data_IF_813297404788
#
_entry.id   IF_813297404788
#
_cell.length_a   1.000
_cell.length_b   1.000
_cell.length_c   1.000
_cell.angle_alpha   90.00
_cell.angle_beta   90.00
_cell.angle_gamma   90.00
#
_symmetry.space_group_name_H-M   'P 1'
#
loop_
_entity.id
_entity.type
_entity.pdbx_description
1 polymer ?
#
# COMPACT_ATOMS: atom_id res chain seq x y z
N UNK A 1 -38.17 14.69 42.12
CA UNK A 1 -38.46 15.00 40.95
C UNK A 1 -37.74 16.74 41.17
N UNK A 2 -36.58 16.44 40.39
CA UNK A 2 -35.84 16.98 40.05
C UNK A 2 -34.92 17.11 38.70
N UNK A 3 -35.07 18.07 37.64
CA UNK A 3 -34.86 18.40 36.54
C UNK A 3 -33.09 18.33 35.94
N UNK A 4 -33.43 16.81 35.47
CA UNK A 4 -31.74 16.75 34.44
C UNK A 4 -31.91 18.12 33.22
N UNK A 5 -30.64 18.48 33.75
CA UNK A 5 -30.33 19.38 32.24
C UNK A 5 -30.07 18.67 31.45
N UNK A 6 -30.50 18.74 30.08
CA UNK A 6 -29.76 18.46 28.97
C UNK A 6 -28.95 19.53 28.72
N UNK A 7 -27.63 19.17 28.43
CA UNK A 7 -26.46 19.70 27.98
C UNK A 7 -27.10 19.62 26.26
N UNK A 8 -26.37 20.40 25.71
CA UNK A 8 -26.99 20.47 24.20
C UNK A 8 -25.96 19.34 23.09
N UNK A 9 -25.89 18.23 22.65
CA UNK A 9 -24.76 17.52 22.25
C UNK A 9 -24.18 18.69 21.11
N UNK A 10 -23.14 19.02 21.04
CA UNK A 10 -22.02 19.38 20.82
C UNK A 10 -22.07 19.18 19.14
N UNK A 11 -22.35 19.93 18.00
CA UNK A 11 -22.93 19.07 16.83
C UNK A 11 -21.21 19.25 16.11
N UNK A 12 -21.76 18.29 15.06
CA UNK A 12 -20.30 17.40 14.97
C UNK A 12 -19.42 18.67 13.47
N UNK A 13 -19.93 19.98 13.88
CA UNK A 13 -20.31 20.93 12.84
C UNK A 13 -18.70 21.73 13.50
N UNK A 14 -17.96 21.85 14.43
CA UNK A 14 -16.97 22.75 15.56
C UNK A 14 -15.85 21.51 15.78
N UNK A 15 -15.56 20.34 15.37
CA UNK A 15 -14.39 19.78 14.83
C UNK A 15 -13.68 20.83 13.66
N UNK A 16 -12.97 21.90 13.55
CA UNK A 16 -12.48 22.95 12.78
C UNK A 16 -12.13 21.44 11.57
N UNK A 17 -12.92 21.40 10.35
CA UNK A 17 -12.16 20.42 9.88
C UNK A 17 -11.33 20.38 8.78
N UNK A 18 -10.17 19.16 9.35
CA UNK A 18 -9.03 19.20 8.24
C UNK A 18 -9.09 20.02 7.32
N UNK A 19 -8.56 21.15 7.27
CA UNK A 19 -8.90 22.21 5.87
C UNK A 19 -10.02 21.34 4.51
N UNK A 20 -10.85 21.30 4.34
CA UNK A 20 -11.40 20.63 3.49
C UNK A 20 -11.28 20.98 2.08
N UNK A 21 -11.26 20.08 1.80
CA UNK A 21 -10.59 19.75 -0.05
C UNK A 21 -11.08 20.48 -1.32
N UNK A 22 -11.01 21.75 -0.73
CA UNK A 22 -11.74 23.36 -1.94
C UNK A 22 -10.02 23.69 -2.55
N UNK A 23 -9.17 23.07 -2.85
CA UNK A 23 -8.20 23.39 -3.23
C UNK A 23 -7.52 22.10 -4.43
N UNK A 24 -8.50 21.36 -4.55
CA UNK A 24 -7.65 20.00 -5.16
C UNK A 24 -8.49 21.16 -6.60
N UNK A 25 -7.12 20.40 -8.12
CA UNK A 25 -7.07 21.33 -9.03
C UNK A 25 -7.93 20.33 -9.56
N UNK A 26 -9.05 20.76 -10.59
CA UNK A 26 -9.79 20.46 -11.23
C UNK A 26 -9.39 19.52 -12.26
N UNK A 27 -9.92 17.82 -12.02
CA UNK A 27 -9.17 17.00 -13.21
C UNK A 27 -10.31 16.43 -14.57
N UNK A 28 -9.70 16.86 -15.71
CA UNK A 28 -10.22 16.87 -16.98
C UNK A 28 -11.10 15.35 -16.67
N UNK A 29 -12.02 14.95 -17.36
CA UNK A 29 -12.64 13.79 -17.80
C UNK A 29 -11.63 12.95 -18.56
N UNK A 30 -11.01 11.79 -18.21
CA UNK A 30 -10.38 10.89 -18.57
C UNK A 30 -8.49 11.14 -18.91
N UNK A 31 -8.55 12.29 -17.71
CA UNK A 31 -6.94 12.52 -17.65
C UNK A 31 -6.12 11.61 -16.79
N UNK A 32 -6.63 10.64 -15.69
CA UNK A 32 -6.09 9.63 -15.32
C UNK A 32 -5.95 8.78 -16.32
N UNK A 33 -6.63 7.72 -16.81
CA UNK A 33 -6.76 6.74 -17.84
C UNK A 33 -5.60 7.58 -19.27
N UNK A 34 -5.85 8.40 -19.71
CA UNK A 34 -4.87 9.24 -20.72
C UNK A 34 -3.07 8.92 -19.74
N UNK A 35 -3.27 9.38 -18.85
CA UNK A 35 -2.06 9.24 -17.87
C UNK A 35 -1.07 7.77 -18.08
N UNK A 36 -2.18 7.11 -17.51
CA UNK A 36 -1.73 5.98 -17.31
C UNK A 36 -1.50 5.03 -18.44
N UNK A 37 -2.36 5.60 -19.88
CA UNK A 37 -2.05 4.89 -20.86
C UNK A 37 -0.20 5.37 -21.44
N UNK A 38 -0.40 6.69 -21.35
CA UNK A 38 0.99 7.43 -21.85
C UNK A 38 2.32 6.69 -20.83
N UNK A 39 1.79 6.31 -19.36
CA UNK A 39 2.81 5.86 -19.03
C UNK A 39 3.45 4.11 -19.47
N UNK A 40 2.12 3.46 -19.58
CA UNK A 40 2.26 1.96 -19.85
C UNK A 40 2.72 1.87 -21.36
N UNK A 41 2.58 2.77 -22.39
CA UNK A 41 2.60 2.40 -23.98
C UNK A 41 4.11 2.29 -24.46
N UNK A 42 4.99 2.78 -23.71
CA UNK A 42 6.71 2.28 -24.35
C UNK A 42 6.69 1.10 -23.52
N UNK A 43 6.57 0.64 -22.73
CA UNK A 43 6.44 -0.58 -21.89
C UNK A 43 5.63 -1.79 -22.72
N UNK A 44 5.06 -1.53 -23.24
CA UNK A 44 3.75 -2.50 -23.84
C UNK A 44 4.61 -3.90 -24.45
N UNK A 45 5.48 -4.07 -24.70
CA UNK A 45 6.29 -5.10 -25.05
C UNK A 45 6.85 -5.44 -24.07
N UNK A 46 7.49 -5.52 -23.21
CA UNK A 46 7.90 -6.04 -21.71
C UNK A 46 6.73 -6.32 -20.97
N UNK A 47 5.80 -5.58 -21.19
CA UNK A 47 4.42 -6.19 -20.11
C UNK A 47 3.90 -7.06 -21.07
N UNK A 48 3.62 -7.21 -22.03
CA UNK A 48 3.37 -8.80 -22.56
C UNK A 48 4.58 -9.80 -22.18
N UNK A 49 5.79 -9.58 -22.22
CA UNK A 49 6.55 -10.63 -21.93
C UNK A 49 6.57 -11.32 -20.60
N UNK A 50 6.29 -9.93 -19.58
CA UNK A 50 6.31 -10.95 -18.01
C UNK A 50 4.70 -11.17 -18.17
N UNK A 51 3.45 -11.29 -18.69
CA UNK A 51 2.20 -11.25 -18.70
C UNK A 51 2.62 -12.73 -19.25
N UNK A 52 3.62 -12.81 -20.89
CA UNK A 52 3.52 -14.77 -20.81
C UNK A 52 4.53 -15.37 -19.65
N UNK A 53 5.70 -14.58 -18.92
CA UNK A 53 6.53 -15.34 -18.18
C UNK A 53 5.62 -16.10 -17.17
N UNK A 54 4.43 -14.94 -16.24
CA UNK A 54 3.82 -15.51 -15.29
C UNK A 54 2.51 -16.49 -16.19
N UNK A 55 2.23 -16.34 -16.88
CA UNK A 55 1.29 -17.48 -17.67
C UNK A 55 1.80 -18.97 -17.57
N UNK A 56 3.03 -18.70 -18.31
CA UNK A 56 3.99 -20.08 -18.05
C UNK A 56 4.59 -20.64 -16.63
N UNK A 57 4.94 -19.50 -15.87
CA UNK A 57 5.13 -19.82 -14.12
C UNK A 57 3.55 -20.66 -13.70
N UNK A 58 2.54 -20.49 -13.91
CA UNK A 58 1.36 -20.73 -12.96
C UNK A 58 1.19 -22.07 -13.80
N UNK A 59 1.57 -22.10 -15.27
CA UNK A 59 0.83 -23.55 -15.40
C UNK A 59 1.97 -24.51 -15.15
N UNK A 60 3.29 -23.98 -15.10
CA UNK A 60 4.38 -24.94 -14.90
C UNK A 60 3.92 -25.11 -13.32
N UNK A 61 4.01 -24.55 -12.34
CA UNK A 61 3.28 -24.24 -10.88
C UNK A 61 1.79 -25.24 -10.82
N UNK A 62 1.19 -25.24 -11.47
CA UNK A 62 -0.08 -26.45 -11.74
C UNK A 62 0.22 -27.44 -12.18
N UNK A 63 1.25 -27.95 -12.87
CA UNK A 63 1.46 -29.02 -13.30
C UNK A 63 2.01 -30.09 -11.83
N UNK A 64 2.01 -29.67 -10.89
CA UNK A 64 2.61 -30.26 -9.70
C UNK A 64 1.63 -31.21 -8.95
N UNK A 65 0.23 -31.02 -8.78
CA UNK A 65 -0.71 -31.98 -8.25
C UNK A 65 -1.54 -33.24 -9.75
N UNK A 66 -1.28 -32.78 -10.90
CA UNK A 66 -0.99 -33.67 -11.93
C UNK A 66 -0.09 -34.77 -12.05
N UNK A 67 1.35 -34.19 -11.81
CA UNK A 67 2.04 -35.58 -11.63
C UNK A 67 2.44 -36.02 -10.67
N UNK A 68 1.36 -35.71 -9.54
CA UNK A 68 1.32 -36.26 -8.26
C UNK A 68 0.14 -37.84 -8.57
N UNK A 69 -0.84 -37.23 -9.20
CA UNK A 69 -2.14 -38.06 -9.87
C UNK A 69 -1.16 -39.23 -10.80
N UNK A 70 -0.52 -38.93 -11.51
CA UNK A 70 0.11 -39.47 -12.41
C UNK A 70 1.66 -40.56 -11.48
N UNK A 71 2.15 -40.16 -10.54
CA UNK A 71 3.10 -40.85 -9.93
C UNK A 71 2.07 -42.04 -8.83
N UNK A 72 1.18 -41.77 -8.16
CA UNK A 72 -0.12 -42.59 -7.72
C UNK A 72 -0.70 -43.72 -8.81
N UNK A 73 -0.88 -42.98 -9.77
CA UNK A 73 -1.94 -43.70 -10.53
C UNK A 73 -0.75 -44.57 -11.65
N UNK A 74 0.22 -44.69 -11.76
CA UNK A 74 1.09 -45.08 -12.81
C UNK A 74 2.27 -45.34 -12.39
N UNK A 75 2.83 -44.59 -10.93
CA UNK A 75 4.87 -44.78 -10.72
C UNK A 75 4.38 -45.88 -9.96
N UNK A 76 3.56 -45.31 -9.02
CA UNK A 76 3.58 -46.73 -7.38
C UNK A 76 3.34 -47.94 -8.24
N UNK A 77 2.26 -48.68 -9.03
CA UNK A 77 2.21 -49.68 -9.80
C UNK A 77 3.40 -50.08 -10.32
N UNK A 78 4.25 -49.43 -11.39
CA UNK A 78 5.25 -49.52 -12.10
C UNK A 78 6.92 -50.30 -10.75
N UNK A 79 6.37 -49.48 -9.90
CA UNK A 79 7.38 -49.47 -8.86
C UNK A 79 7.59 -51.09 -7.79
N UNK A 80 6.05 -51.44 -7.77
CA UNK A 80 5.70 -52.78 -7.60
C UNK A 80 6.13 -53.97 -8.22
N UNK A 81 6.14 -53.33 -9.73
CA UNK A 81 6.68 -54.48 -10.77
C UNK A 81 8.05 -53.98 -10.84
N UNK A 82 8.81 -53.69 -10.21
CA UNK A 82 10.18 -53.58 -9.61
C UNK A 82 10.64 -52.78 -11.17
N UNK A 83 9.78 -51.98 -12.00
CA UNK A 83 10.25 -50.58 -12.52
C UNK A 83 10.11 -49.14 -12.21
N UNK A 84 11.26 -48.98 -11.55
CA UNK A 84 11.51 -47.72 -10.96
C UNK A 84 11.61 -46.34 -12.16
N UNK A 85 11.52 -46.84 -13.55
CA UNK A 85 11.53 -45.77 -14.45
C UNK A 85 10.68 -44.36 -14.93
N UNK A 86 9.18 -44.84 -14.88
CA UNK A 86 8.06 -43.92 -14.62
C UNK A 86 8.47 -42.75 -13.23
N UNK A 87 8.47 -43.58 -11.92
CA UNK A 87 8.27 -42.64 -10.68
C UNK A 87 10.00 -41.88 -10.95
N UNK A 88 10.85 -42.19 -11.35
CA UNK A 88 11.96 -41.35 -11.55
C UNK A 88 11.91 -40.32 -12.52
N UNK A 89 11.38 -40.56 -13.65
CA UNK A 89 10.55 -39.64 -14.84
C UNK A 89 9.97 -38.60 -14.40
N UNK A 90 9.01 -39.02 -13.28
CA UNK A 90 7.61 -38.33 -13.08
C UNK A 90 8.07 -36.83 -11.67
N UNK A 91 9.38 -37.43 -10.68
CA UNK A 91 10.02 -37.13 -9.75
C UNK A 91 10.81 -36.24 -10.91
N UNK A 92 11.31 -36.62 -11.54
CA UNK A 92 12.53 -35.50 -12.06
C UNK A 92 11.72 -34.63 -13.10
N UNK A 93 10.63 -34.80 -13.85
CA UNK A 93 9.40 -33.92 -14.39
C UNK A 93 9.19 -32.60 -13.17
N UNK A 94 8.81 -33.21 -11.72
CA UNK A 94 7.76 -32.46 -11.05
C UNK A 94 8.93 -31.41 -10.40
N UNK A 95 10.68 -32.18 -10.13
CA UNK A 95 11.82 -30.73 -10.08
C UNK A 95 12.32 -30.19 -11.05
N UNK A 96 11.60 -30.21 -12.43
CA UNK A 96 12.20 -29.80 -13.51
C UNK A 96 11.38 -28.71 -14.22
N UNK A 97 9.51 -28.76 -13.38
CA UNK A 97 8.74 -27.77 -13.20
C UNK A 97 8.41 -26.84 -12.26
N UNK A 98 8.93 -27.59 -11.21
CA UNK A 98 9.55 -26.76 -9.71
C UNK A 98 10.70 -25.31 -10.30
N UNK A 99 11.96 -25.91 -10.71
CA UNK A 99 12.85 -25.28 -11.06
C UNK A 99 12.54 -23.97 -12.13
N UNK A 100 11.84 -24.62 -13.12
CA UNK A 100 11.15 -23.54 -14.37
C UNK A 100 9.94 -23.14 -13.87
N UNK A 101 8.72 -23.03 -12.91
CA UNK A 101 8.33 -22.28 -12.24
C UNK A 101 9.17 -21.49 -11.12
N UNK A 102 9.97 -21.53 -10.71
CA UNK A 102 10.92 -20.62 -9.91
C UNK A 102 11.53 -19.79 -11.00
N UNK A 103 12.42 -20.46 -12.05
CA UNK A 103 12.99 -19.26 -12.82
C UNK A 103 12.26 -18.13 -13.78
N UNK A 104 10.91 -18.64 -13.67
CA UNK A 104 9.97 -17.80 -14.74
C UNK A 104 9.34 -17.09 -13.43
N UNK A 105 8.96 -17.10 -12.34
CA UNK A 105 9.14 -16.47 -11.09
C UNK A 105 10.01 -15.45 -11.12
N UNK A 106 11.19 -15.35 -10.84
CA UNK A 106 12.37 -15.09 -10.83
C UNK A 106 12.42 -13.84 -12.05
N UNK A 107 12.24 -14.37 -13.02
CA UNK A 107 12.40 -13.75 -14.38
C UNK A 107 10.97 -12.59 -14.38
N UNK A 108 9.47 -12.95 -13.91
CA UNK A 108 9.00 -12.22 -14.34
C UNK A 108 8.55 -10.76 -12.71
N UNK A 109 8.98 -11.20 -11.53
CA UNK A 109 9.71 -10.03 -10.25
C UNK A 109 10.62 -9.22 -10.93
N UNK A 110 11.77 -9.20 -11.69
CA UNK A 110 12.96 -8.72 -11.77
C UNK A 110 12.41 -7.69 -13.29
N UNK A 111 11.36 -8.58 -13.81
CA UNK A 111 10.90 -7.95 -15.33
C UNK A 111 9.51 -6.87 -14.91
N UNK A 112 8.53 -6.99 -13.91
CA UNK A 112 8.05 -6.14 -13.26
C UNK A 112 8.47 -4.91 -12.57
N UNK A 113 9.42 -5.65 -11.74
CA UNK A 113 10.27 -4.46 -11.08
C UNK A 113 11.01 -3.19 -11.83
N UNK A 114 11.74 -3.67 -13.14
CA UNK A 114 11.98 -2.64 -13.80
C UNK A 114 10.97 -2.05 -14.50
N UNK A 115 10.00 -2.43 -15.01
CA UNK A 115 8.93 -1.60 -15.73
C UNK A 115 8.10 -0.68 -14.84
N UNK A 116 7.85 -0.74 -13.20
CA UNK A 116 7.48 -0.15 -12.00
C UNK A 116 8.48 0.85 -12.00
N UNK A 117 9.65 0.58 -12.07
CA UNK A 117 10.64 1.46 -11.77
C UNK A 117 10.87 2.78 -12.55
N UNK A 118 10.78 1.88 -14.28
CA UNK A 118 10.61 3.22 -15.27
C UNK A 118 9.84 3.91 -15.16
N UNK A 119 8.83 3.76 -15.15
CA UNK A 119 6.94 4.03 -14.59
C UNK A 119 7.13 5.41 -13.79
N UNK A 120 7.78 5.06 -12.35
CA UNK A 120 7.65 5.73 -11.51
C UNK A 120 8.56 6.94 -11.79
N UNK A 121 10.01 6.51 -12.51
CA UNK A 121 10.95 7.28 -12.43
C UNK A 121 10.28 8.15 -13.66
N UNK A 122 10.10 8.51 -14.74
CA UNK A 122 9.23 9.09 -15.77
C UNK A 122 8.01 9.82 -15.54
N UNK A 123 7.09 9.40 -14.31
CA UNK A 123 6.29 10.61 -13.46
C UNK A 123 6.75 11.08 -12.73
N UNK A 124 7.61 10.72 -11.54
CA UNK A 124 7.92 11.46 -10.98
C UNK A 124 9.20 12.80 -11.71
N UNK A 125 9.89 12.48 -12.49
CA UNK A 125 10.22 13.58 -13.53
C UNK A 125 8.90 14.18 -14.47
N UNK A 126 8.18 13.99 -14.65
CA UNK A 126 7.53 14.50 -15.34
C UNK A 126 6.58 15.57 -14.51
N UNK A 127 6.17 15.10 -12.99
CA UNK A 127 5.69 16.13 -11.80
C UNK A 127 6.68 16.91 -11.82
N UNK A 128 7.95 16.76 -11.25
CA UNK A 128 9.32 17.37 -11.07
C UNK A 128 9.31 19.11 -12.15
N UNK A 129 9.47 18.83 -13.56
CA UNK A 129 9.46 19.29 -14.56
C UNK A 129 8.51 20.32 -14.55
N UNK A 130 6.99 19.88 -14.36
CA UNK A 130 5.98 20.92 -14.53
C UNK A 130 5.76 21.28 -13.42
N UNK A 131 6.32 21.43 -12.59
CA UNK A 131 6.23 22.14 -11.03
C UNK A 131 6.90 23.19 -11.32
N UNK A 132 7.86 22.94 -11.95
CA UNK A 132 9.02 24.31 -12.12
C UNK A 132 8.38 25.02 -13.47
N UNK A 133 7.80 24.62 -14.24
CA UNK A 133 6.94 25.56 -14.98
C UNK A 133 5.56 26.20 -14.75
N UNK A 134 5.30 25.87 -13.63
CA UNK A 134 4.21 26.39 -13.12
C UNK A 134 4.40 27.98 -12.63
N UNK A 135 3.65 28.62 -12.40
CA UNK A 135 3.59 29.71 -12.04
C UNK A 135 3.73 30.24 -10.60
N UNK A 136 3.96 32.06 -10.13
CA UNK A 136 4.40 31.68 -8.43
C UNK A 136 2.98 31.76 -8.22
N UNK A 137 2.06 32.41 -8.92
CA UNK A 137 0.47 32.45 -8.45
C UNK A 137 -0.30 31.00 -7.90
N UNK A 138 0.75 30.03 -8.46
CA UNK A 138 0.27 28.65 -8.29
C UNK A 138 0.78 28.21 -7.20
N UNK A 139 1.51 28.37 -7.23
CA UNK A 139 2.94 28.01 -5.74
C UNK A 139 2.59 28.97 -4.43
N UNK A 140 1.90 29.96 -4.61
CA UNK A 140 1.32 31.20 -3.59
C UNK A 140 -0.22 30.44 -3.06
N UNK A 141 -0.86 29.76 -3.91
CA UNK A 141 -2.49 29.30 -3.59
C UNK A 141 -2.15 27.49 -3.38
N UNK A 142 -1.21 26.54 -4.04
CA UNK A 142 -0.74 25.12 -4.11
C UNK A 142 0.31 25.00 -2.92
N UNK A 143 0.70 24.99 -1.71
CA UNK A 143 1.88 24.71 -1.37
C UNK A 143 2.92 23.70 -1.54
N UNK A 144 4.09 23.75 -1.54
CA UNK A 144 5.10 23.34 -2.36
C UNK A 144 5.12 22.14 -1.49
N UNK A 145 4.51 21.59 -0.04
CA UNK A 145 4.88 20.82 0.50
C UNK A 145 3.62 19.69 -0.19
N UNK A 146 2.30 20.13 -0.94
CA UNK A 146 1.49 19.10 -1.31
C UNK A 146 1.86 18.65 -2.71
N UNK A 147 2.93 19.61 -3.79
CA UNK A 147 3.40 19.32 -5.23
C UNK A 147 4.83 18.22 -4.28
N UNK A 148 5.45 18.37 -3.61
CA UNK A 148 6.19 16.90 -2.91
C UNK A 148 5.53 15.74 -2.21
N UNK A 149 4.57 16.04 -1.40
CA UNK A 149 3.82 15.11 -1.47
C UNK A 149 2.94 14.03 -2.59
N UNK A 150 2.96 14.90 -3.63
CA UNK A 150 2.24 14.63 -5.20
C UNK A 150 3.32 13.44 -5.62
N UNK A 151 4.28 13.74 -5.40
CA UNK A 151 5.74 13.39 -6.08
C UNK A 151 6.09 11.70 -5.45
N UNK A 152 6.02 12.32 -3.97
CA UNK A 152 6.82 11.19 -3.05
C UNK A 152 5.47 9.57 -2.97
N UNK A 153 4.69 10.47 -1.87
CA UNK A 153 3.68 9.71 -1.05
C UNK A 153 2.38 9.20 -2.24
N UNK A 154 2.04 9.54 -2.94
CA UNK A 154 1.30 9.51 -4.35
C UNK A 154 1.85 8.41 -5.37
N UNK A 155 2.96 9.01 -5.65
CA UNK A 155 3.53 8.16 -6.79
C UNK A 155 4.01 7.00 -5.56
N UNK A 156 4.34 6.92 -4.41
CA UNK A 156 4.70 5.57 -3.76
C UNK A 156 3.24 4.40 -3.87
N UNK A 157 2.42 5.25 -3.53
CA UNK A 157 0.55 4.63 -3.79
C UNK A 157 0.85 3.53 -5.12
N UNK A 158 1.23 4.72 -5.98
CA UNK A 158 1.09 3.98 -7.08
C UNK A 158 1.88 2.90 -7.22
N UNK A 159 3.20 2.45 -6.63
CA UNK A 159 4.10 2.09 -7.06
C UNK A 159 3.54 0.62 -6.22
N UNK A 160 2.70 0.99 -5.10
CA UNK A 160 2.35 -0.30 -4.51
C UNK A 160 1.01 -1.35 -5.02
N UNK A 161 0.39 -0.41 -5.77
CA UNK A 161 -0.50 -0.74 -6.64
C UNK A 161 -0.04 -1.96 -7.81
N UNK A 162 1.13 -1.66 -8.61
CA UNK A 162 1.73 -1.96 -9.45
C UNK A 162 2.61 -3.05 -8.90
N UNK A 163 3.69 -3.13 -8.18
CA UNK A 163 4.13 -4.29 -7.19
C UNK A 163 3.82 -4.90 -6.78
N UNK A 164 2.58 -4.06 -5.68
CA UNK A 164 2.06 -5.56 -5.14
C UNK A 164 0.74 -6.39 -5.44
N UNK A 165 -0.15 -5.16 -5.67
CA UNK A 165 -1.76 -5.56 -6.18
C UNK A 165 -1.90 -6.05 -7.26
N UNK A 166 -1.53 -5.35 -8.31
CA UNK A 166 -1.74 -6.21 -9.47
C UNK A 166 -0.89 -7.30 -10.14
N UNK A 167 0.23 -7.97 -8.94
CA UNK A 167 0.55 -9.10 -9.29
C UNK A 167 0.15 -10.09 -8.23
N UNK A 168 -0.71 -9.83 -7.43
CA UNK A 168 -1.38 -10.55 -6.74
C UNK A 168 -2.67 -10.82 -7.11
N UNK A 169 -3.26 -9.75 -8.19
CA UNK A 169 -4.84 -9.95 -8.46
C UNK A 169 -4.16 -11.02 -9.83
N UNK A 170 -2.87 -10.81 -10.49
CA UNK A 170 -3.02 -11.77 -11.56
C UNK A 170 -2.72 -13.22 -11.17
N UNK A 171 -1.79 -13.32 -10.43
CA UNK A 171 -1.93 -14.59 -9.72
C UNK A 171 -3.37 -15.63 -9.35
N UNK A 172 -4.01 -14.59 -8.73
CA UNK A 172 -5.21 -14.66 -8.00
C UNK A 172 -6.06 -15.29 -9.41
N UNK A 173 -6.00 -14.13 -10.46
CA UNK A 173 -6.92 -14.70 -11.41
C UNK A 173 -6.81 -16.11 -11.99
N UNK A 174 -5.42 -16.09 -12.32
CA UNK A 174 -4.87 -17.20 -13.63
C UNK A 174 -4.39 -18.55 -12.56
N UNK A 175 -4.61 -18.41 -11.22
CA UNK A 175 -4.43 -19.55 -10.73
C UNK A 175 -6.00 -20.20 -10.06
N UNK A 176 -7.11 -19.62 -10.47
CA UNK A 176 -7.96 -19.78 -9.90
C UNK A 176 -8.65 -20.05 -11.41
N UNK A 177 -8.53 -19.19 -12.10
CA UNK A 177 -9.19 -19.61 -13.70
C UNK A 177 -8.39 -21.36 -14.57
N UNK A 178 -7.33 -21.16 -14.26
CA UNK A 178 -6.68 -22.68 -14.07
C UNK A 178 -7.14 -23.62 -13.31
N UNK A 179 -7.27 -23.55 -11.96
CA UNK A 179 -7.82 -24.76 -11.74
C UNK A 179 -9.07 -24.80 -11.53
N UNK A 180 -9.84 -23.83 -11.84
CA UNK A 180 -11.04 -24.13 -12.51
C UNK A 180 -11.12 -25.05 -13.70
N UNK A 181 -10.54 -24.71 -14.83
CA UNK A 181 -10.26 -25.37 -15.94
C UNK A 181 -10.56 -26.77 -15.89
N UNK A 182 -8.92 -27.07 -15.22
CA UNK A 182 -8.44 -28.50 -14.89
C UNK A 182 -9.19 -29.38 -14.02
N UNK A 183 -9.85 -28.80 -13.13
CA UNK A 183 -10.81 -29.86 -12.18
C UNK A 183 -12.37 -30.26 -12.95
N UNK A 184 -12.75 -29.26 -14.10
CA UNK A 184 -13.61 -29.44 -14.81
C UNK A 184 -13.26 -30.64 -16.00
N UNK A 185 -11.99 -30.48 -16.05
CA UNK A 185 -11.56 -31.47 -17.27
C UNK A 185 -10.64 -32.82 -16.92
N UNK A 186 -10.52 -32.79 -16.01
CA UNK A 186 -10.61 -33.94 -15.02
C UNK A 186 -11.53 -34.69 -15.33
N UNK A 187 -12.55 -34.42 -14.21
CA UNK A 187 -14.04 -34.82 -13.87
C UNK A 187 -15.10 -34.03 -13.87
N UNK A 188 -16.45 -34.04 -14.99
CA UNK A 188 -16.81 -32.67 -14.47
C UNK A 188 -17.94 -32.56 -13.91
N UNK A 189 -18.21 -34.03 -13.48
CA UNK A 189 -19.23 -34.43 -11.79
C UNK A 189 -18.43 -33.58 -10.81
N UNK A 190 -17.18 -33.92 -10.21
CA UNK A 190 -16.59 -33.28 -9.57
C UNK A 190 -16.35 -32.12 -9.71
N UNK A 191 -15.87 -31.51 -10.57
CA UNK A 191 -15.35 -30.24 -11.09
C UNK A 191 -16.91 -29.18 -10.71
N UNK A 192 -18.13 -29.49 -11.29
CA UNK A 192 -19.31 -28.74 -10.49
C UNK A 192 -19.82 -28.98 -9.39
N UNK A 193 -18.94 -30.25 -8.46
CA UNK A 193 -19.70 -30.03 -7.10
C UNK A 193 -18.40 -28.78 -6.14
N UNK A 194 -17.17 -28.95 -7.06
CA UNK A 194 -16.25 -27.39 -6.95
C UNK A 194 -16.71 -26.22 -7.48
N UNK A 195 -17.44 -25.84 -8.18
CA UNK A 195 -18.12 -25.24 -8.87
C UNK A 195 -19.10 -24.75 -7.51
N UNK A 196 -20.24 -25.41 -7.10
CA UNK A 196 -21.66 -25.30 -6.06
C UNK A 196 -20.53 -25.21 -5.03
N UNK A 197 -19.59 -25.21 -4.87
CA UNK A 197 -18.64 -25.06 -3.25
C UNK A 197 -18.40 -23.45 -3.26
N UNK A 198 -18.36 -22.44 -4.09
CA UNK A 198 -18.22 -21.41 -4.21
C UNK A 198 -19.80 -20.67 -3.83
N UNK A 199 -20.89 -21.05 -4.06
CA UNK A 199 -21.75 -20.40 -3.29
C UNK A 199 -21.66 -20.67 -2.27
N UNK A 200 -21.49 -21.32 -1.02
CA UNK A 200 -21.79 -21.00 0.56
C UNK A 200 -20.61 -19.86 0.85
N UNK A 201 -19.34 -20.17 0.18
CA UNK A 201 -18.48 -19.57 0.70
C UNK A 201 -18.95 -17.82 0.31
N UNK A 202 -19.53 -17.94 -0.64
CA UNK A 202 -19.61 -16.45 -1.17
C UNK A 202 -20.75 -15.66 -0.18
N UNK A 203 -21.94 -16.59 0.37
CA UNK A 203 -22.42 -16.17 1.39
C UNK A 203 -21.81 -15.80 2.94
N UNK A 204 -20.73 -16.79 3.14
CA UNK A 204 -19.65 -16.31 4.21
C UNK A 204 -19.19 -15.16 4.14
N UNK A 205 -18.32 -14.65 3.20
CA UNK A 205 -18.00 -13.71 2.46
C UNK A 205 -18.97 -12.43 2.61
N UNK A 206 -19.67 -12.10 2.15
CA UNK A 206 -21.54 -11.71 1.85
C UNK A 206 -21.05 -10.87 3.09
N UNK A 207 -21.62 -12.19 4.32
CA UNK A 207 -21.84 -11.44 5.79
C UNK A 207 -21.14 -10.98 6.37
N UNK A 208 -19.41 -11.69 6.22
CA UNK A 208 -18.29 -11.05 6.81
C UNK A 208 -18.26 -9.65 6.23
N UNK A 209 -18.84 -9.30 4.99
CA UNK A 209 -18.61 -7.84 4.50
C UNK A 209 -19.32 -6.76 4.94
N UNK A 210 -20.68 -7.18 5.03
CA UNK A 210 -21.79 -6.25 5.81
C UNK A 210 -21.50 -6.07 7.64
N UNK A 211 -21.29 -7.14 8.14
CA UNK A 211 -20.66 -7.10 9.76
C UNK A 211 -19.77 -6.14 9.93
N UNK A 212 -18.63 -6.72 9.27
CA UNK A 212 -16.94 -6.27 9.12
C UNK A 212 -17.42 -4.71 8.92
N UNK A 213 -17.81 -4.03 8.18
CA UNK A 213 -18.28 -2.51 7.76
C UNK A 213 -18.72 -1.84 8.91
N UNK A 214 -19.75 -2.52 9.69
CA UNK A 214 -20.27 -2.01 10.92
C UNK A 214 -19.12 -1.99 11.48
N UNK A 215 -18.73 -2.97 12.06
CA UNK A 215 -17.81 -3.02 13.83
C UNK A 215 -16.55 -2.07 13.12
N UNK A 216 -15.76 -1.86 11.84
CA UNK A 216 -14.79 -1.50 11.76
C UNK A 216 -14.69 0.10 11.53
N UNK A 217 -16.43 0.35 11.56
CA UNK A 217 -17.27 1.86 11.65
C UNK A 217 -17.31 2.67 12.73
N UNK A 218 -17.57 1.89 13.65
CA UNK A 218 -17.73 1.69 15.52
C UNK A 218 -16.41 1.80 16.06
N UNK A 219 -15.20 0.99 15.42
CA UNK A 219 -13.60 1.37 15.87
C UNK A 219 -13.36 2.31 15.67
N UNK A 220 -13.44 2.74 14.44
CA UNK A 220 -12.50 4.55 13.49
C UNK A 220 -13.22 5.62 14.47
N UNK A 221 -14.37 5.66 14.82
CA UNK A 221 -14.98 6.16 16.11
C UNK A 221 -14.84 6.27 17.14
N UNK A 222 -14.27 5.51 17.92
CA UNK A 222 -14.08 5.01 19.12
C UNK A 222 -12.78 5.43 19.19
N UNK A 223 -11.98 4.92 18.03
CA UNK A 223 -10.45 5.65 18.13
C UNK A 223 -9.99 7.28 17.90
N UNK A 224 -11.34 7.72 16.77
CA UNK A 224 -11.07 9.26 16.66
C UNK A 224 -11.53 10.11 18.15
N UNK A 225 -12.68 9.61 18.89
CA UNK A 225 -12.77 9.78 20.58
C UNK A 225 -11.52 10.14 21.68
N UNK A 226 -11.14 8.34 21.11
CA UNK A 226 -9.57 8.26 22.14
C UNK A 226 -8.54 9.52 21.51
N UNK A 227 -8.33 9.80 20.38
CA UNK A 227 -7.35 11.04 20.24
C UNK A 227 -7.89 12.25 20.55
N UNK A 228 -9.01 12.83 20.24
CA UNK A 228 -9.78 14.05 20.50
C UNK A 228 -9.32 14.10 21.95
N UNK A 229 -10.00 13.05 23.43
CA UNK A 229 -9.77 13.49 24.40
C UNK A 229 -8.47 13.91 24.77
N UNK A 230 -7.33 12.88 24.05
CA UNK A 230 -6.20 12.84 24.51
C UNK A 230 -5.52 14.09 24.08
N UNK A 231 -5.77 14.83 22.73
CA UNK A 231 -5.27 16.03 22.52
C UNK A 231 -5.48 16.90 23.74
N UNK A 232 -6.90 17.07 23.90
CA UNK A 232 -7.99 18.17 24.71
C UNK A 232 -7.17 18.53 25.96
N UNK A 233 -6.98 17.34 26.52
CA UNK A 233 -5.81 17.06 28.30
C UNK A 233 -4.00 17.30 27.61
N UNK A 234 -3.79 17.01 26.59
CA UNK A 234 -2.15 17.50 26.34
C UNK A 234 -2.56 18.81 26.15
N UNK A 235 -3.28 19.53 25.13
CA UNK A 235 -3.13 20.73 25.41
C UNK A 235 -3.67 21.84 26.18
N UNK A 236 -4.85 21.00 27.01
CA UNK A 236 -5.42 21.48 28.50
C UNK A 236 -4.56 21.23 29.68
N UNK A 237 -3.07 20.56 29.71
CA UNK A 237 -2.76 20.48 30.82
C UNK A 237 -2.17 21.09 32.03
N UNK A 238 -1.96 22.18 31.75
CA UNK A 238 -1.67 23.11 32.54
C UNK A 238 -2.83 23.51 33.66
N UNK A 239 -4.13 23.84 32.63
CA UNK A 239 -4.96 23.86 33.84
C UNK A 239 -5.62 22.60 34.63
N UNK A 240 -5.39 21.52 33.43
CA UNK A 240 -5.56 20.10 34.36
C UNK A 240 -4.82 19.74 35.85
N UNK A 241 -3.46 20.01 35.37
CA UNK A 241 -2.08 20.46 37.21
C UNK A 241 -3.16 20.97 37.91
N UNK A 242 -3.17 22.44 37.83
CA UNK A 242 -3.72 24.25 38.37
C UNK A 242 -4.75 22.86 39.50
N UNK A 243 -5.84 22.61 38.39
CA UNK A 243 -6.71 22.35 39.29
C UNK A 243 -7.21 20.76 39.95
N UNK A 244 -5.75 20.26 39.95
CA UNK A 244 -5.81 19.13 40.19
C UNK A 244 -6.78 17.53 40.49
N UNK A 245 -6.90 18.17 38.58
CA UNK A 245 -8.23 17.00 37.93
C UNK A 245 -7.72 15.92 37.41
N UNK A 246 -6.34 15.34 37.13
CA UNK A 246 -5.89 14.81 36.54
C UNK A 246 -6.11 12.92 36.93
N UNK A 247 -6.96 13.11 38.39
CA UNK A 247 -7.69 11.72 38.39
C UNK A 247 -8.86 11.45 37.69
N UNK A 248 -9.85 12.84 37.41
CA UNK A 248 -10.67 12.81 36.83
C UNK A 248 -10.65 13.17 35.52
N UNK A 249 -9.96 13.66 34.77
CA UNK A 249 -9.19 13.23 33.68
C UNK A 249 -8.73 12.02 32.98
N UNK A 250 -8.35 11.20 33.86
CA UNK A 250 -7.72 9.73 33.75
C UNK A 250 -8.88 8.98 33.60
N UNK A 251 -9.98 8.88 34.29
CA UNK A 251 -10.95 8.42 34.57
C UNK A 251 -11.69 8.91 33.22
N UNK A 252 -11.83 9.70 32.96
CA UNK A 252 -12.84 10.17 31.62
C UNK A 252 -12.29 9.86 30.41
N UNK A 253 -10.26 9.42 30.05
CA UNK A 253 -9.69 8.75 29.23
C UNK A 253 -9.89 7.16 29.58
N UNK A 254 -9.82 6.81 30.54
CA UNK A 254 -9.98 4.97 30.48
C UNK A 254 -11.46 4.55 29.77
N UNK A 255 -12.34 5.39 30.29
CA UNK A 255 -13.75 5.30 29.65
C UNK A 255 -13.40 5.08 27.75
N UNK A 256 -13.02 6.27 27.53
CA UNK A 256 -12.94 6.19 26.19
C UNK A 256 -11.75 4.95 25.66
N UNK A 257 -10.92 4.78 26.09
CA UNK A 257 -9.81 3.72 25.78
C UNK A 257 -10.63 2.46 25.97
N UNK A 258 -11.23 2.15 26.89
CA UNK A 258 -12.06 0.56 27.29
C UNK A 258 -13.49 1.11 25.86
N UNK A 259 -13.90 1.89 25.29
CA UNK A 259 -14.38 1.74 24.47
C UNK A 259 -13.65 1.21 23.13
N UNK A 260 -12.36 2.17 23.07
CA UNK A 260 -11.78 2.36 21.80
C UNK A 260 -11.28 0.35 21.60
N UNK A 261 -10.74 -0.33 22.92
CA UNK A 261 -10.07 -1.26 23.07
C UNK A 261 -11.37 -2.30 22.86
N UNK A 262 -12.44 -2.30 23.12
CA UNK A 262 -13.34 -3.26 22.75
C UNK A 262 -14.16 -2.89 21.61
N UNK A 263 -14.35 -1.71 20.92
CA UNK A 263 -14.26 -1.98 19.38
C UNK A 263 -13.76 -2.37 18.90
N UNK A 264 -12.44 -2.22 18.94
CA UNK A 264 -11.23 -3.01 18.27
C UNK A 264 -11.17 -4.03 18.44
N UNK A 265 -11.48 -5.23 19.63
CA UNK A 265 -11.35 -6.16 20.00
C UNK A 265 -12.49 -7.25 19.29
N UNK A 266 -13.91 -6.61 18.62
CA UNK A 266 -14.85 -6.81 18.24
C UNK A 266 -14.27 -6.91 16.83
N UNK A 267 -13.68 -6.23 16.11
CA UNK A 267 -13.19 -6.13 15.07
C UNK A 267 -12.35 -7.58 14.76
N UNK A 268 -11.37 -7.70 15.54
CA UNK A 268 -10.68 -9.07 15.95
C UNK A 268 -11.65 -9.84 15.50
N UNK A 269 -12.52 -10.32 16.47
CA UNK A 269 -13.80 -11.28 16.51
C UNK A 269 -14.37 -11.59 15.46
N UNK A 270 -14.64 -10.52 14.59
CA UNK A 270 -15.41 -10.52 13.22
C UNK A 270 -14.37 -11.35 12.49
N UNK A 271 -13.13 -10.73 12.24
CA UNK A 271 -12.26 -11.34 11.47
C UNK A 271 -11.69 -12.91 12.36
N UNK A 272 -11.82 -12.98 13.31
CA UNK A 272 -11.27 -14.47 13.57
C UNK A 272 -12.72 -15.56 13.21
N UNK A 273 -14.21 -14.91 13.53
CA UNK A 273 -15.79 -15.62 12.94
C UNK A 273 -14.85 -16.35 11.39
N UNK A 274 -14.61 -14.95 10.41
CA UNK A 274 -14.29 -15.15 9.47
C UNK A 274 -13.44 -16.14 8.62
N UNK A 275 -12.14 -15.96 9.32
CA UNK A 275 -11.29 -17.02 8.86
C UNK A 275 -11.68 -18.36 9.34
N UNK A 276 -12.42 -18.70 10.59
CA UNK A 276 -12.83 -20.28 11.05
C UNK A 276 -14.34 -20.91 9.88
N UNK A 277 -15.03 -19.71 9.59
CA UNK A 277 -16.61 -20.10 9.08
C UNK A 277 -16.06 -20.14 7.46
N UNK A 278 -15.04 -19.49 7.12
CA UNK A 278 -14.25 -20.10 5.80
C UNK A 278 -13.82 -21.51 5.67
N UNK A 279 -12.65 -20.97 6.85
CA UNK A 279 -11.71 -22.89 7.00
C UNK A 279 -13.18 -23.76 7.27
N UNK A 280 -14.20 -23.67 7.92
CA UNK A 280 -14.57 -24.70 8.24
C UNK A 280 -15.50 -25.06 7.18
N UNK A 281 -16.00 -24.28 5.88
CA UNK A 281 -16.90 -24.13 4.93
C UNK A 281 -15.63 -24.84 3.39
N UNK A 282 -14.59 -25.13 3.48
CA UNK A 282 -13.76 -24.75 2.49
C UNK A 282 -13.22 -26.24 2.97
N UNK A 283 -12.95 -27.10 4.48
CA UNK A 283 -12.96 -28.52 4.98
C UNK A 283 -14.38 -29.40 4.39
N UNK A 284 -14.90 -28.37 4.70
CA UNK A 284 -16.28 -29.25 4.62
C UNK A 284 -16.75 -29.52 3.41
N UNK A 285 -16.49 -28.89 2.63
CA UNK A 285 -16.91 -29.01 0.89
C UNK A 285 -15.49 -30.24 0.49
N UNK A 286 -14.28 -29.99 0.94
CA UNK A 286 -12.94 -31.03 0.36
C UNK A 286 -13.43 -32.32 0.99
N UNK A 287 -13.89 -32.61 2.39
CA UNK A 287 -14.31 -33.94 2.99
C UNK A 287 -15.59 -34.31 2.25
N UNK A 288 -16.60 -33.81 1.40
CA UNK A 288 -17.65 -33.71 0.51
C UNK A 288 -17.24 -34.52 -1.09
N UNK A 289 -16.31 -33.72 -1.43
CA UNK A 289 -15.87 -34.05 -2.45
C UNK A 289 -14.43 -35.29 -2.43
N UNK A 290 -14.16 -35.49 -1.29
CA UNK A 290 -13.33 -36.91 -0.80
C UNK A 290 -14.02 -37.97 -0.95
N UNK A 291 -15.74 -37.73 -0.40
CA UNK A 291 -16.03 -38.83 0.18
C UNK A 291 -17.08 -38.93 -0.97
N UNK A 292 -17.68 -38.31 -2.40
CA UNK A 292 -18.09 -38.25 -3.15
C UNK A 292 -16.64 -39.40 -4.69
N UNK A 293 -15.74 -38.61 -4.30
CA UNK A 293 -14.39 -38.95 -4.96
C UNK A 293 -14.25 -40.49 -4.98
N UNK A 294 -14.36 -40.57 -3.66
CA UNK A 294 -13.88 -42.21 -2.58
C UNK A 294 -15.30 -43.35 -3.72
N UNK A 295 -16.68 -43.47 -3.56
CA UNK A 295 -17.24 -43.77 -4.13
C UNK A 295 -17.15 -43.94 -5.70
N UNK A 296 -16.87 -43.03 -6.61
CA UNK A 296 -16.18 -42.88 -7.63
C UNK A 296 -14.88 -43.88 -7.97
N UNK A 297 -14.36 -43.75 -7.33
CA UNK A 297 -12.83 -44.74 -7.30
C UNK A 297 -13.20 -45.93 -7.07
N UNK A 298 -14.06 -47.05 -6.03
CA UNK A 298 -15.12 -47.76 -5.93
C UNK A 298 -15.33 -48.57 -6.69
N UNK A 299 -16.34 -47.79 -7.62
CA UNK A 299 -17.08 -47.74 -8.74
C UNK A 299 -16.21 -48.14 -10.35
N UNK A 300 -15.03 -47.42 -9.72
CA UNK A 300 -13.27 -48.03 -10.89
C UNK A 300 -13.69 -46.86 -12.15
N UNK A 301 -14.56 -45.70 -11.77
CA UNK A 301 -14.94 -44.48 -12.91
C UNK A 301 -14.21 -43.36 -12.62
N UNK A 302 -13.24 -43.50 -11.60
CA UNK A 302 -12.44 -42.33 -11.44
C UNK A 302 -11.06 -43.24 -10.76
N UNK A 303 -9.41 -42.76 -11.27
CA UNK A 303 -8.42 -43.13 -10.52
C UNK A 303 -8.22 -42.32 -9.51
N UNK A 304 -7.32 -43.27 -8.21
CA UNK A 304 -7.30 -43.27 -7.01
C UNK A 304 -6.16 -41.42 -7.57
N UNK A 305 -5.71 -41.27 -8.04
CA UNK A 305 -4.32 -40.28 -8.33
C UNK A 305 -5.42 -38.88 -8.50
N UNK A 306 -6.07 -39.36 -9.37
CA UNK A 306 -7.18 -38.16 -9.96
C UNK A 306 -8.01 -37.18 -8.77
N UNK A 307 -8.16 -38.00 -7.68
CA UNK A 307 -9.03 -37.78 -6.67
C UNK A 307 -7.93 -36.85 -5.86
N UNK A 308 -6.76 -37.60 -5.67
CA UNK A 308 -5.73 -37.14 -4.74
C UNK A 308 -5.08 -35.45 -5.24
N UNK A 309 -5.18 -35.36 -6.79
CA UNK A 309 -5.19 -34.02 -7.29
C UNK A 309 -6.07 -33.27 -7.60
N UNK A 310 -7.29 -33.25 -7.24
CA UNK A 310 -8.27 -33.17 -6.82
C UNK A 310 -8.57 -32.21 -5.57
N UNK A 311 -8.25 -33.20 -4.40
CA UNK A 311 -8.44 -32.65 -2.94
C UNK A 311 -7.10 -31.66 -3.15
N UNK A 312 -6.01 -31.82 -3.86
CA UNK A 312 -4.58 -30.51 -3.82
C UNK A 312 -5.16 -29.63 -4.85
N UNK A 313 -5.66 -29.26 -6.03
CA UNK A 313 -6.83 -28.24 -6.56
C UNK A 313 -7.12 -27.46 -5.60
N UNK A 314 -8.50 -28.16 -4.78
CA UNK A 314 -9.79 -27.86 -4.31
C UNK A 314 -9.18 -26.96 -2.84
N UNK A 315 -8.37 -27.78 -2.16
CA UNK A 315 -7.45 -26.75 -1.67
C UNK A 315 -6.80 -25.17 -1.87
N UNK A 316 -6.22 -25.61 -2.75
CA UNK A 316 -5.10 -24.19 -3.48
C UNK A 316 -6.50 -23.26 -3.62
N UNK A 317 -7.57 -23.71 -4.53
CA UNK A 317 -8.91 -22.99 -5.06
C UNK A 317 -9.65 -21.95 -3.85
N UNK A 318 -9.01 -22.52 -2.57
CA UNK A 318 -9.72 -21.60 -1.22
C UNK A 318 -8.87 -20.73 -0.74
N UNK A 319 -7.23 -20.63 -1.07
CA UNK A 319 -5.97 -20.00 -0.35
C UNK A 319 -6.32 -18.64 -0.86
N UNK A 320 -6.82 -17.57 -2.07
CA UNK A 320 -6.65 -16.58 -2.70
C UNK A 320 -7.70 -15.26 -2.34
N UNK A 321 -8.48 -16.22 -1.27
CA UNK A 321 -9.56 -15.23 -1.40
C UNK A 321 -9.12 -13.61 0.07
N UNK A 322 -8.38 -13.67 0.73
CA UNK A 322 -7.99 -12.68 1.30
C UNK A 322 -7.02 -11.92 0.70
N UNK A 323 -6.72 -11.97 -0.42
CA UNK A 323 -5.55 -11.21 -1.37
C UNK A 323 -6.49 -10.50 -2.46
N UNK A 324 -7.78 -10.80 -2.97
CA UNK A 324 -8.74 -9.94 -3.79
C UNK A 324 -8.62 -8.61 -2.79
N UNK A 325 -9.31 -9.35 -1.40
CA UNK A 325 -9.34 -7.29 -0.76
C UNK A 325 -8.40 -6.83 -0.78
N UNK A 326 -6.99 -7.03 -0.46
CA UNK A 326 -5.77 -6.37 -0.71
C UNK A 326 -5.49 -5.59 -2.06
N UNK A 327 -5.98 -6.18 -3.09
CA UNK A 327 -5.79 -5.74 -4.07
C UNK A 327 -7.07 -4.01 -4.38
N UNK A 328 -8.03 -4.92 -4.09
CA UNK A 328 -9.10 -3.46 -4.11
C UNK A 328 -8.72 -2.26 -3.11
N UNK A 329 -7.71 -2.35 -1.99
CA UNK A 329 -7.91 -1.31 -1.13
C UNK A 329 -7.10 -0.39 -1.92
N UNK A 330 -5.77 -1.21 -2.22
CA UNK A 330 -4.78 -0.62 -3.23
C UNK A 330 -5.05 0.20 -4.78
N UNK A 331 -6.05 -0.33 -5.42
CA UNK A 331 -6.11 -0.16 -6.63
C UNK A 331 -7.03 1.24 -6.13
N UNK A 332 -7.95 1.54 -5.37
CA UNK A 332 -8.72 2.56 -4.92
C UNK A 332 -7.88 3.77 -4.26
N UNK A 333 -6.86 3.42 -3.38
CA UNK A 333 -5.69 4.17 -3.04
C UNK A 333 -4.93 4.96 -4.32
N UNK A 334 -4.55 3.97 -5.22
CA UNK A 334 -3.78 4.65 -6.53
C UNK A 334 -4.93 5.26 -7.26
N UNK A 335 -5.69 4.56 -7.51
CA UNK A 335 -6.66 5.70 -8.44
C UNK A 335 -7.23 7.41 -7.97
N UNK A 336 -7.07 7.51 -7.02
CA UNK A 336 -6.97 8.90 -5.90
C UNK A 336 -5.53 9.57 -5.79
N UNK A 337 -4.75 8.44 -6.18
CA UNK A 337 -3.22 9.37 -6.16
C UNK A 337 -2.85 9.54 -7.50
N UNK A 338 -3.54 8.74 -8.68
CA UNK A 338 -3.37 8.97 -10.13
C UNK A 338 -4.56 10.05 -10.52
N UNK A 339 -5.51 10.30 -9.53
CA UNK A 339 -6.56 11.35 -10.21
C UNK A 339 -5.80 12.72 -9.97
N UNK A 340 -5.74 12.87 -8.56
CA UNK A 340 -4.33 13.79 -8.13
C UNK A 340 -3.91 14.20 -8.91
N UNK A 341 -2.61 13.47 -9.23
CA UNK A 341 -1.42 13.90 -9.80
C UNK A 341 -1.59 13.94 -11.67
N UNK A 342 -3.28 13.71 -11.74
CA UNK A 342 -3.52 13.56 -13.40
C UNK A 342 -3.76 15.29 -13.36
N UNK A 343 -4.46 15.66 -12.20
CA UNK A 343 -5.19 17.04 -12.18
C UNK A 343 -3.74 17.97 -12.27
N UNK A 344 -2.58 17.91 -11.13
CA UNK A 344 -1.10 18.46 -11.20
C UNK A 344 -0.99 18.60 -12.56
N UNK A 345 -0.59 17.78 -13.33
CA UNK A 345 -0.27 17.43 -14.82
C UNK A 345 -0.91 17.99 -15.89
N UNK A 346 -2.60 17.96 -15.33
CA UNK A 346 -3.06 19.08 -16.69
C UNK A 346 -3.16 20.08 -16.43
N UNK A 347 -2.51 20.88 -15.00
CA UNK A 347 -2.94 22.48 -14.71
C UNK A 347 -1.99 23.46 -15.96
N UNK A 348 -2.68 23.72 -16.67
CA UNK A 348 -1.63 24.97 -17.27
C UNK A 348 -0.90 26.22 -16.49
N UNK A 349 -0.12 26.93 -16.75
CA UNK A 349 0.48 28.13 -15.86
C UNK A 349 -0.14 29.16 -16.82
N UNK A 350 -0.17 29.90 -15.86
CA UNK A 350 -1.13 31.22 -15.97
C UNK A 350 -0.49 32.47 -16.63
N UNK A 351 0.97 32.28 -16.90
CA UNK A 351 1.55 32.72 -17.42
C UNK A 351 1.99 32.01 -18.59
N UNK A 352 1.57 31.78 -19.92
CA UNK A 352 2.23 30.57 -20.55
C UNK A 352 3.49 31.41 -21.63
N UNK A 353 4.53 30.38 -22.00
CA UNK A 353 5.50 31.33 -23.10
C UNK A 353 4.61 31.34 -24.26
N UNK A 354 5.17 32.80 -24.75
CA UNK A 354 3.89 33.33 -26.31
C UNK A 354 4.53 32.22 -26.99
N UNK A 355 3.68 32.06 -28.05
CA UNK A 355 3.99 31.43 -29.38
C UNK A 355 5.17 31.76 -30.07
N UNK A 356 4.97 33.30 -30.24
CA UNK A 356 5.96 33.96 -31.16
C UNK A 356 6.95 34.78 -29.98
N UNK A 357 8.01 34.25 -29.56
CA UNK A 357 9.03 35.53 -28.57
C UNK A 357 9.14 36.52 -29.51
N UNK A 358 8.68 37.50 -28.46
CA UNK A 358 8.94 38.71 -29.25
C UNK A 358 10.84 38.85 -29.35
N UNK A 359 11.69 39.84 -30.21
CA UNK A 359 12.93 40.16 -30.07
C UNK A 359 12.89 41.27 -28.49
N UNK A 360 13.84 40.75 -27.71
CA UNK A 360 14.37 41.25 -27.30
C UNK A 360 14.82 42.91 -27.49
N UNK A 361 14.63 43.86 -26.59
CA UNK A 361 15.03 45.19 -27.51
C UNK A 361 16.21 45.39 -26.81
N UNK A 362 17.34 45.76 -27.77
CA UNK A 362 18.82 45.36 -27.60
C UNK A 362 19.05 46.38 -26.24
N UNK A 363 19.34 45.69 -25.02
CA UNK A 363 19.75 46.11 -24.29
C UNK A 363 20.22 47.37 -24.12
N UNK A 364 20.10 48.47 -23.66
CA UNK A 364 21.15 50.10 -23.85
C UNK A 364 22.42 49.63 -23.54
N UNK A 365 23.56 50.02 -24.18
CA UNK A 365 25.07 49.68 -24.28
C UNK A 365 24.94 50.66 -22.37
N UNK A 366 25.31 50.27 -21.90
CA UNK A 366 26.24 50.45 -20.93
C UNK A 366 27.32 51.74 -21.20
N UNK A 367 26.57 52.99 -20.39
CA UNK A 367 26.93 54.00 -20.89
C UNK A 367 28.55 53.76 -20.86
N UNK A 368 29.49 53.97 -21.42
CA UNK A 368 31.10 53.93 -20.88
C UNK A 368 31.36 54.80 -20.20
N UNK A 369 31.40 54.89 -18.89
CA UNK A 369 31.77 55.86 -18.04
C UNK A 369 32.88 56.65 -18.58
N UNK A 370 33.16 57.97 -19.05
CA UNK A 370 33.71 59.12 -19.84
C UNK A 370 34.86 58.80 -18.79
N UNK A 371 35.91 58.54 -19.18
CA UNK A 371 37.32 58.96 -18.27
C UNK A 371 37.40 60.53 -18.19
N UNK A 372 36.85 61.30 -17.86
CA UNK A 372 37.08 62.97 -17.32
C UNK A 372 37.09 62.82 -15.96
N UNK A 373 37.81 62.84 -15.23
CA UNK A 373 38.37 63.32 -13.76
C UNK A 373 39.39 64.18 -14.28
N UNK A 374 39.82 65.12 -14.52
CA UNK A 374 40.90 65.94 -14.07
C UNK A 374 40.68 66.48 -12.58
N UNK A 375 41.57 66.08 -12.00
CA UNK A 375 41.19 66.86 -10.26
C UNK A 375 41.77 68.17 -10.29
N UNK A 376 40.91 68.93 -9.89
CA UNK A 376 41.08 70.26 -9.19
C UNK A 376 41.35 71.82 -10.09
N UNK A 377 40.02 72.59 -9.84
CA UNK A 377 40.44 74.01 -8.97
C UNK A 377 39.47 74.76 -9.04
N UNK A 378 38.48 75.09 -7.94
CA UNK A 378 37.85 76.36 -8.03
C UNK A 378 36.65 76.61 -7.63
N UNK A 379 36.58 76.63 -6.12
CA UNK A 379 35.45 77.62 -5.33
C UNK A 379 33.95 77.56 -5.63
N UNK A 380 33.22 78.03 -4.72
CA UNK A 380 32.10 77.54 -4.16
C UNK A 380 30.98 78.35 -4.64
N UNK A 381 29.88 77.88 -5.16
CA UNK A 381 28.46 78.80 -4.78
C UNK A 381 27.39 78.04 -5.20
N UNK A 382 26.18 78.16 -4.14
CA UNK A 382 25.02 78.31 -4.21
C UNK A 382 24.06 77.04 -4.36
N UNK A 383 23.47 76.73 -3.30
CA UNK A 383 21.98 75.74 -3.67
C UNK A 383 21.25 75.76 -4.63
N UNK A 384 20.66 74.92 -5.05
CA UNK A 384 19.31 74.62 -5.55
C UNK A 384 18.77 73.48 -4.89
N UNK A 385 17.65 73.50 -4.66
CA UNK A 385 17.03 72.55 -4.22
C UNK A 385 16.30 71.34 -5.28
N UNK A 386 16.44 70.46 -4.46
CA UNK A 386 15.68 69.02 -5.27
C UNK A 386 14.18 68.60 -5.15
N UNK A 387 13.12 69.03 -5.70
CA UNK A 387 12.12 68.83 -5.09
C UNK A 387 12.38 66.89 -5.52
N UNK A 388 11.91 66.14 -4.68
CA UNK A 388 11.45 64.42 -4.26
C UNK A 388 10.17 64.02 -5.54
N UNK A 389 10.84 63.06 -5.91
CA UNK A 389 10.12 62.26 -6.62
C UNK A 389 10.39 60.67 -6.90
N UNK A 390 10.03 59.69 -5.98
CA UNK A 390 9.58 58.40 -6.44
C UNK A 390 11.46 57.39 -6.99
N UNK A 391 11.56 55.94 -6.00
CA UNK A 391 11.81 55.16 -6.10
C UNK A 391 12.87 54.31 -7.27
N UNK A 392 13.64 54.16 -5.86
CA UNK A 392 14.79 53.22 -6.01
C UNK A 392 14.64 51.78 -5.88
N UNK A 393 15.33 51.48 -7.18
CA UNK A 393 14.85 49.84 -7.71
C UNK A 393 16.45 49.10 -7.17
N UNK A 394 16.35 48.60 -6.02
CA UNK A 394 17.85 47.34 -5.58
C UNK A 394 18.54 46.52 -6.98
N UNK A 395 19.51 46.77 -6.80
CA UNK A 395 20.30 46.16 -7.97
C UNK A 395 21.24 45.67 -7.77
N UNK A 396 20.74 44.23 -7.30
CA UNK A 396 21.02 42.35 -7.04
C UNK A 396 21.61 42.21 -8.65
N UNK A 397 23.12 41.33 -8.60
CA UNK A 397 23.70 41.00 -10.10
C UNK A 397 23.48 39.51 -9.77
N UNK A 398 23.10 38.61 -10.91
CA UNK A 398 23.24 37.22 -10.86
C UNK A 398 24.49 36.79 -11.42
N UNK A 399 24.92 35.82 -10.79
CA UNK A 399 26.53 35.42 -11.17
C UNK A 399 26.18 34.20 -12.55
N UNK A 400 27.13 34.53 -12.98
CA UNK A 400 27.01 33.59 -14.66
C UNK A 400 27.36 32.41 -14.81
N UNK A 401 26.62 31.14 -14.91
CA UNK A 401 27.27 30.10 -15.28
C UNK A 401 26.80 29.58 -16.95
N UNK A 402 28.34 29.87 -16.72
CA UNK A 402 28.88 29.27 -18.31
C UNK A 402 29.26 27.60 -18.26
N UNK A 403 28.64 27.13 -19.20
CA UNK A 403 29.02 25.49 -18.83
C UNK A 403 30.35 24.81 -19.13
N UNK A 404 30.93 23.62 -18.27
CA UNK A 404 31.67 23.17 -18.24
C UNK A 404 31.72 21.88 -18.21
N UNK A 405 31.80 20.89 -18.85
CA UNK A 405 31.58 19.54 -18.75
C UNK A 405 32.27 18.90 -17.17
N UNK A 406 31.22 18.78 -16.31
CA UNK A 406 31.53 17.99 -14.67
C UNK A 406 32.72 16.88 -15.14
N UNK A 407 34.06 16.61 -14.75
CA UNK A 407 34.22 15.54 -14.15
C UNK A 407 33.86 14.69 -13.26
N UNK A 408 33.66 13.53 -13.07
CA UNK A 408 33.58 13.07 -12.10
C UNK A 408 33.77 12.96 -11.03
N UNK A 409 33.20 13.39 -10.17
CA UNK A 409 33.30 13.14 -8.73
C UNK A 409 33.26 11.86 -7.91
N UNK A 410 34.08 11.58 -6.69
CA UNK A 410 34.25 10.38 -6.36
C UNK A 410 32.88 10.26 -5.32
N UNK A 411 32.28 8.98 -5.05
CA UNK A 411 31.64 8.71 -4.61
C UNK A 411 31.30 8.73 -2.98
N UNK A 412 30.24 9.65 -2.39
CA UNK A 412 30.18 9.99 -0.96
C UNK A 412 30.53 8.73 0.37
N UNK A 413 31.16 9.00 1.33
CA UNK A 413 31.34 7.71 2.18
C UNK A 413 30.17 7.57 2.89
N UNK A 414 29.29 5.87 2.21
CA UNK A 414 28.49 5.59 2.96
C UNK A 414 28.58 5.46 4.57
N UNK A 415 27.46 6.56 5.14
CA UNK A 415 27.07 6.40 6.59
C UNK A 415 26.63 4.43 6.83
N UNK A 416 27.44 3.92 7.04
CA UNK A 416 27.12 2.52 7.97
C UNK A 416 26.35 2.92 9.26
N UNK A 417 25.04 2.22 9.29
CA UNK A 417 24.50 2.39 10.54
C UNK A 417 24.65 2.19 11.55
N UNK A 418 25.58 3.00 12.66
CA UNK A 418 25.92 2.29 13.73
C UNK A 418 25.43 1.54 14.44
N UNK A 419 25.44 0.02 14.90
CA UNK A 419 25.00 -0.82 15.14
C UNK A 419 24.56 -0.38 16.53
N UNK A 420 23.84 0.04 17.04
CA UNK A 420 22.56 0.50 18.46
C UNK A 420 22.27 -1.02 18.68
N UNK A 421 23.17 -1.77 19.34
CA UNK A 421 22.61 -3.21 20.09
C UNK A 421 21.79 -2.93 21.55
N UNK A 422 20.38 -2.87 21.69
CA UNK A 422 19.75 -2.88 23.19
C UNK A 422 20.38 -3.74 24.09
N UNK A 423 20.98 -3.43 25.26
CA UNK A 423 21.21 -4.26 25.95
C UNK A 423 19.81 -4.91 26.74
N UNK A 424 19.87 -6.34 27.13
CA UNK A 424 18.67 -7.00 27.48
C UNK A 424 18.53 -6.71 28.80
N UNK A 425 17.49 -6.37 29.25
CA UNK A 425 16.82 -6.25 30.80
C UNK A 425 17.08 -7.80 31.26
N UNK A 426 17.25 -7.61 32.34
CA UNK A 426 17.23 -9.20 33.63
C UNK A 426 16.05 -9.97 33.37
N UNK A 427 15.65 -11.46 32.85
CA UNK A 427 14.41 -11.71 32.97
C UNK A 427 14.76 -12.27 35.04
N UNK A 428 13.35 -11.87 35.08
CA UNK A 428 13.24 -13.10 36.62
C UNK A 428 13.26 -14.59 36.50
N UNK A 429 14.36 -15.13 37.33
CA UNK A 429 14.52 -16.55 37.42
C UNK A 429 13.13 -16.76 38.64
N UNK A 430 13.08 -18.09 38.44
CA UNK A 430 12.18 -18.99 39.53
C UNK A 430 12.07 -19.03 40.52
N UNK A 431 10.62 -18.73 41.19
CA UNK A 431 10.01 -19.31 42.72
C UNK A 431 10.38 -21.12 42.41
N UNK A 432 10.68 -20.69 43.22
CA UNK A 432 10.80 -22.48 43.96
C UNK A 432 9.80 -23.09 45.04
N UNK A 433 9.31 -24.26 44.12
CA UNK A 433 8.10 -24.94 44.85
C UNK A 433 8.51 -25.09 46.63
N UNK A 434 8.37 -24.87 47.83
CA UNK A 434 8.23 -25.50 49.13
C UNK A 434 6.87 -25.42 49.76
N UNK A 435 5.94 -26.75 49.76
CA UNK A 435 5.45 -26.70 51.08
C UNK A 435 5.93 -26.47 52.00
N UNK A 436 5.19 -26.09 53.07
CA UNK A 436 4.93 -26.31 54.83
C UNK A 436 4.04 -25.60 55.24
N UNK A 437 2.18 -26.55 55.63
CA UNK A 437 2.56 -26.53 56.74
C UNK A 437 1.55 -25.47 57.75
N UNK A 438 0.19 -25.67 59.00
CA UNK A 438 -0.65 -24.96 58.66
C UNK A 438 0.20 -23.54 60.17
N UNK A 439 -1.14 -22.89 60.61
CA UNK A 439 -0.83 -21.66 61.89
C UNK A 439 -0.87 -22.40 63.14
N UNK A 440 -0.12 -21.91 63.70
CA UNK A 440 -0.56 -21.61 65.79
C UNK A 440 -1.45 -20.53 65.95
N UNK A 441 -1.99 -20.09 66.58
CA UNK A 441 -2.46 -21.18 67.82
C UNK A 441 -2.93 -19.85 69.28
N UNK A 442 -4.30 -20.73 69.55
CA UNK A 442 -4.99 -20.25 70.53
C UNK A 442 -5.90 -21.14 71.02
N UNK A 443 -5.54 -22.18 71.67
CA UNK A 443 -6.12 -22.66 72.57
C UNK A 443 -6.00 -21.81 74.02
N UNK A 444 -7.19 -21.94 75.40
CA UNK A 444 -7.40 -21.12 76.13
C UNK A 444 -6.83 -21.02 77.67
N UNK A 445 -7.42 -19.85 78.35
CA UNK A 445 -7.67 -20.56 79.75
C UNK A 445 -8.58 -18.77 80.76
N UNK A 446 -9.57 -19.00 81.31
CA UNK A 446 -10.02 -18.78 81.93
C UNK A 446 -8.97 -16.83 82.40
#
# INVERSE_FOLDING_TARGET
MTTAVAEPAVEEDDLVPAATDDQDIPVPPGAPRALLGSLLAPHRRRIAVAVLAVLLQQAALQAGPLLVAYAIDRGIPALRDHDSGPLIAVTAAYLGCAVVATLLQRAFIRLAARINQDILLDLRGRIFRHAQRLSLDFHERYTSGRIISRATSDVDTLRELLAEGLQELLMVCLSVGYITVVLILMDWRLGLAALVSFLPMYLVIRSFRRRSQQVYRRSRTAVAALIVRFTETMNGIRPVQAFRRESANNRAFDAVNQQSATATADGLLEMARYVFLSRMTANIWITGVVVLGALLVSDGSLELGVLTAFVLYLRRLYDPIDQLAMFLNSYQSAAAALEKMSGLLAHEPSVPEPAEPARCPPRPARAAKSPSATPGSGTPTARRSCPSSTSSCPRGRPPPWSARPARASPPWPSCSPASTTPRPAPSPSTAPTSASSPPPNCGPTS
#
